data_IF_602919510525
#
_entry.id   IF_602919510525
#
_cell.length_a   1.000
_cell.length_b   1.000
_cell.length_c   1.000
_cell.angle_alpha   90.00
_cell.angle_beta   90.00
_cell.angle_gamma   90.00
#
_symmetry.space_group_name_H-M   'P 1'
#
loop_
_entity.id
_entity.type
_entity.pdbx_description
1 polymer ?
#
# COMPACT_ATOMS: atom_id res chain seq x y z
N UNK A 1 -10.41 -91.02 17.21
CA UNK A 1 -10.22 -89.76 17.77
C UNK A 1 -9.51 -88.66 16.72
N UNK A 2 -10.16 -88.83 15.88
CA UNK A 2 -11.37 -87.60 15.18
C UNK A 2 -10.50 -86.35 14.82
N UNK A 3 -10.51 -86.35 13.85
CA UNK A 3 -10.75 -84.96 13.02
C UNK A 3 -11.29 -83.85 13.81
N UNK A 4 -11.48 -82.59 13.88
CA UNK A 4 -12.03 -81.10 13.58
C UNK A 4 -10.89 -80.05 13.19
N UNK A 5 -11.63 -79.83 11.81
CA UNK A 5 -10.98 -78.93 11.26
C UNK A 5 -11.30 -76.88 11.58
N UNK A 6 -10.47 -76.01 11.65
CA UNK A 6 -10.39 -74.82 11.97
C UNK A 6 -10.16 -74.22 10.27
N UNK A 7 -11.41 -73.53 9.63
CA UNK A 7 -11.81 -72.87 8.65
C UNK A 7 -12.10 -71.32 8.69
N UNK A 8 -11.42 -70.44 8.18
CA UNK A 8 -11.56 -69.57 8.07
C UNK A 8 -12.28 -68.57 8.16
N UNK A 9 -13.34 -67.25 8.27
CA UNK A 9 -13.77 -66.29 8.37
C UNK A 9 -13.26 -64.99 8.51
N UNK A 10 -12.89 -64.29 7.65
CA UNK A 10 -12.63 -63.06 7.02
C UNK A 10 -13.84 -61.70 7.01
N UNK A 11 -13.75 -60.54 8.01
CA UNK A 11 -15.05 -59.63 8.09
C UNK A 11 -14.13 -58.59 8.19
N UNK A 12 -14.45 -57.22 7.71
CA UNK A 12 -14.03 -56.49 7.57
C UNK A 12 -14.62 -55.30 8.57
N UNK A 13 -14.18 -53.89 8.61
CA UNK A 13 -14.94 -52.83 9.03
C UNK A 13 -15.35 -52.23 10.63
N UNK A 14 -15.01 -51.13 11.29
CA UNK A 14 -14.39 -50.03 11.13
C UNK A 14 -13.66 -48.93 11.97
N UNK A 15 -13.09 -48.16 10.81
CA UNK A 15 -12.53 -46.84 11.73
C UNK A 15 -13.45 -45.83 12.10
N UNK A 16 -13.14 -45.74 13.33
CA UNK A 16 -13.89 -44.90 14.12
C UNK A 16 -13.08 -43.37 13.86
N UNK A 17 -13.01 -42.16 13.10
CA UNK A 17 -12.50 -41.20 13.17
C UNK A 17 -12.81 -40.37 14.65
N UNK A 18 -12.47 -40.49 15.73
CA UNK A 18 -13.38 -39.16 16.22
C UNK A 18 -12.27 -37.92 16.42
N UNK A 19 -13.50 -36.75 15.74
CA UNK A 19 -13.33 -35.72 15.49
C UNK A 19 -12.86 -34.67 17.00
N UNK A 20 -11.71 -33.89 16.73
CA UNK A 20 -11.80 -32.73 17.59
C UNK A 20 -11.01 -31.61 16.19
N UNK A 21 -12.20 -30.73 16.72
CA UNK A 21 -12.17 -29.29 15.33
C UNK A 21 -11.69 -28.68 16.73
N UNK A 22 -10.72 -28.03 16.68
CA UNK A 22 -10.06 -26.99 17.58
C UNK A 22 -10.19 -25.71 16.48
N UNK A 23 -11.04 -24.90 16.63
CA UNK A 23 -11.57 -23.90 15.74
C UNK A 23 -10.89 -22.34 17.13
N UNK A 24 -9.43 -22.41 16.44
CA UNK A 24 -8.82 -21.13 17.25
C UNK A 24 -9.44 -19.63 16.39
N UNK A 25 -10.21 -18.96 17.05
CA UNK A 25 -10.87 -18.29 16.74
C UNK A 25 -10.06 -16.99 17.45
N UNK A 26 -8.82 -16.48 16.91
CA UNK A 26 -7.83 -15.65 17.05
C UNK A 26 -7.64 -14.74 15.84
N UNK A 27 -7.72 -13.73 16.29
CA UNK A 27 -8.52 -12.64 15.50
C UNK A 27 -7.50 -12.26 14.15
N UNK A 28 -7.87 -13.03 13.17
CA UNK A 28 -7.41 -11.72 12.16
C UNK A 28 -8.00 -10.62 11.96
N UNK A 29 -7.33 -9.81 12.58
CA UNK A 29 -7.91 -8.49 12.07
C UNK A 29 -7.95 -8.49 10.71
N UNK A 30 -9.38 -8.48 10.30
CA UNK A 30 -9.26 -7.80 8.93
C UNK A 30 -8.75 -6.47 8.34
N UNK A 31 -7.98 -6.78 7.44
CA UNK A 31 -7.65 -5.11 6.76
C UNK A 31 -8.84 -4.39 6.78
N UNK A 32 -8.67 -3.04 7.75
CA UNK A 32 -9.41 -1.91 7.77
C UNK A 32 -9.81 -1.93 6.44
N UNK A 33 -11.08 -1.52 5.49
CA UNK A 33 -10.56 -1.16 4.74
C UNK A 33 -10.45 -0.05 4.21
N UNK A 34 -8.91 0.17 3.65
CA UNK A 34 -8.51 1.22 3.22
C UNK A 34 -9.04 2.56 2.74
N UNK A 35 -9.75 3.39 3.71
CA UNK A 35 -10.40 4.44 3.46
C UNK A 35 -9.93 5.20 2.32
N UNK A 36 -10.18 5.30 1.41
CA UNK A 36 -9.81 6.17 0.10
C UNK A 36 -11.04 7.69 0.17
N UNK A 37 -10.44 8.52 1.62
CA UNK A 37 -10.99 9.21 2.06
C UNK A 37 -11.46 10.57 0.77
N UNK A 38 -12.76 10.61 0.50
CA UNK A 38 -12.84 11.64 -0.49
C UNK A 38 -12.61 12.91 0.74
N UNK A 39 -11.89 13.64 -0.27
CA UNK A 39 -11.40 15.10 -0.14
C UNK A 39 -9.86 15.46 0.39
N UNK A 40 -8.95 13.89 0.29
CA UNK A 40 -7.81 14.01 0.11
C UNK A 40 -6.87 14.60 -0.93
N UNK A 41 -5.98 15.61 -0.91
CA UNK A 41 -5.52 16.10 -2.62
C UNK A 41 -3.65 15.27 -2.46
N UNK A 42 -3.54 15.56 -3.57
CA UNK A 42 -2.14 15.18 -4.28
C UNK A 42 -1.80 16.65 -4.75
N UNK A 43 -0.40 16.83 -4.58
CA UNK A 43 -0.11 17.72 -5.60
C UNK A 43 0.32 17.25 -7.41
N UNK A 44 0.22 17.93 -8.22
CA UNK A 44 -0.21 17.36 -9.63
C UNK A 44 0.59 18.53 -10.48
N UNK A 45 1.26 17.33 -11.46
CA UNK A 45 1.88 18.50 -12.39
C UNK A 45 1.02 18.25 -13.72
N UNK A 46 1.21 19.60 -14.43
CA UNK A 46 0.81 18.92 -15.91
C UNK A 46 1.37 18.38 -16.96
N UNK A 47 2.74 18.00 -16.79
CA UNK A 47 3.78 17.23 -17.88
C UNK A 47 4.46 16.58 -16.17
N UNK A 48 4.74 15.55 -16.48
CA UNK A 48 6.29 14.67 -15.94
C UNK A 48 7.38 15.01 -16.29
N UNK A 49 8.09 15.14 -15.01
CA UNK A 49 9.64 15.17 -15.26
C UNK A 49 9.84 14.08 -14.48
N UNK A 50 11.36 13.44 -15.19
CA UNK A 50 12.24 13.11 -14.39
C UNK A 50 13.16 13.81 -13.61
N UNK A 51 12.77 13.27 -11.87
CA UNK A 51 13.62 13.81 -11.08
C UNK A 51 15.08 12.94 -11.06
N UNK A 52 16.01 13.53 -10.15
CA UNK A 52 17.19 12.98 -9.81
C UNK A 52 17.21 11.19 -9.65
N UNK A 53 17.70 10.72 -10.38
CA UNK A 53 16.59 9.23 -10.25
C UNK A 53 17.04 8.27 -8.38
N UNK A 54 15.94 8.56 -8.03
CA UNK A 54 16.44 8.00 -6.66
C UNK A 54 14.86 7.74 -5.95
N UNK A 55 14.52 6.47 -4.78
CA UNK A 55 13.61 5.92 -4.33
C UNK A 55 13.18 5.92 -2.81
N UNK A 56 11.71 6.77 -3.33
CA UNK A 56 10.93 7.21 -1.89
C UNK A 56 10.21 6.27 -1.64
N UNK A 57 10.11 5.68 -0.39
CA UNK A 57 9.99 4.55 0.34
C UNK A 57 8.85 5.00 1.86
N UNK A 58 8.11 4.19 1.99
CA UNK A 58 7.25 5.24 3.34
C UNK A 58 5.88 4.14 3.00
N UNK A 59 4.68 5.00 4.37
CA UNK A 59 3.70 4.63 3.89
C UNK A 59 3.03 6.23 3.77
N UNK A 60 1.80 5.95 2.74
CA UNK A 60 0.68 6.75 2.43
C UNK A 60 0.09 7.68 3.74
N UNK A 61 0.84 8.88 4.38
CA UNK A 61 -0.11 9.66 4.97
C UNK A 61 -1.01 10.81 5.27
N UNK A 62 -1.58 11.43 6.03
CA UNK A 62 -2.45 13.09 5.50
C UNK A 62 -1.35 14.04 6.44
N UNK A 63 -1.48 15.15 5.81
CA UNK A 63 -1.29 16.31 7.19
C UNK A 63 -2.00 17.44 6.32
N UNK A 64 -2.81 17.74 7.04
CA UNK A 64 -3.55 19.24 7.33
C UNK A 64 -4.47 18.76 5.34
N UNK A 65 -4.61 17.29 5.67
CA UNK A 65 -5.83 17.66 4.19
C UNK A 65 -5.05 17.24 2.89
N UNK A 66 -3.60 17.02 2.88
CA UNK A 66 -2.65 16.90 2.26
C UNK A 66 -2.11 15.10 2.17
N UNK A 67 -2.00 14.44 1.03
CA UNK A 67 -1.63 13.31 1.19
C UNK A 67 0.06 13.50 0.77
N UNK A 68 0.49 12.43 2.30
CA UNK A 68 2.51 12.32 2.17
C UNK A 68 3.00 11.14 2.34
N UNK A 69 3.76 10.95 1.79
CA UNK A 69 4.39 9.77 2.70
C UNK A 69 5.59 9.94 3.09
N UNK A 70 4.87 9.35 4.31
CA UNK A 70 5.75 9.10 5.73
C UNK A 70 6.74 8.02 5.70
N UNK A 71 8.10 8.38 5.65
CA UNK A 71 9.28 7.66 6.07
C UNK A 71 9.23 7.16 7.46
N UNK A 72 10.29 6.04 7.28
CA UNK A 72 10.47 5.11 8.60
C UNK A 72 10.95 5.80 9.92
N UNK A 73 11.80 6.76 9.46
CA UNK A 73 12.19 8.12 10.68
C UNK A 73 11.08 9.06 10.74
N UNK A 74 10.09 8.65 10.21
CA UNK A 74 8.53 10.03 10.46
C UNK A 74 8.72 11.26 10.13
N UNK A 75 9.63 11.62 8.72
CA UNK A 75 10.16 12.58 7.95
C UNK A 75 8.48 12.29 7.03
N UNK A 76 7.70 13.40 6.28
CA UNK A 76 6.67 13.93 5.71
C UNK A 76 7.42 13.92 4.05
N UNK A 77 7.32 13.75 2.91
CA UNK A 77 7.56 13.69 1.72
C UNK A 77 6.24 14.23 0.92
N UNK A 78 6.65 15.23 0.26
CA UNK A 78 4.95 15.36 -0.12
C UNK A 78 5.59 14.61 -2.31
N UNK A 79 4.47 13.53 -2.57
CA UNK A 79 4.81 13.44 -3.86
C UNK A 79 4.29 14.28 -4.58
N UNK A 80 4.68 14.43 -6.21
CA UNK A 80 3.82 15.21 -7.20
C UNK A 80 4.06 13.82 -8.34
N UNK A 81 2.80 13.74 -8.82
CA UNK A 81 2.50 12.83 -9.90
C UNK A 81 1.99 14.02 -11.09
N UNK A 82 2.50 13.13 -12.13
CA UNK A 82 2.02 13.86 -13.40
C UNK A 82 0.47 13.43 -13.69
N UNK A 83 -0.58 14.58 -14.02
CA UNK A 83 -1.87 14.68 -13.72
C UNK A 83 -2.72 13.67 -14.51
N UNK A 84 -2.12 13.02 -15.57
CA UNK A 84 -2.25 11.63 -16.08
C UNK A 84 -1.88 10.81 -15.42
N UNK A 85 -1.75 10.66 -14.46
CA UNK A 85 -0.94 9.53 -13.68
C UNK A 85 -2.02 9.02 -12.98
N UNK A 86 -2.21 7.77 -13.02
CA UNK A 86 -3.64 6.75 -12.39
C UNK A 86 -2.99 6.51 -10.88
N UNK A 87 -1.83 6.12 -10.48
CA UNK A 87 -1.86 5.57 -9.38
C UNK A 87 -2.30 6.17 -7.89
N UNK A 88 -2.10 7.64 -8.41
CA UNK A 88 -2.42 8.22 -6.59
C UNK A 88 -4.27 7.63 -6.40
N UNK A 89 -4.89 7.21 -7.53
CA UNK A 89 -6.31 7.14 -7.26
C UNK A 89 -6.52 5.66 -6.54
N UNK A 90 -5.64 5.02 -6.58
CA UNK A 90 -5.41 3.36 -6.11
C UNK A 90 -4.64 3.34 -4.50
N UNK A 91 -4.48 4.47 -4.47
CA UNK A 91 -3.17 4.53 -2.82
C UNK A 91 -4.01 4.96 -1.84
N UNK A 92 -4.03 4.57 -0.75
CA UNK A 92 -4.68 4.78 0.50
C UNK A 92 -4.18 4.91 1.85
N UNK A 93 -4.66 5.83 2.83
CA UNK A 93 -4.05 6.33 3.84
C UNK A 93 -3.61 4.96 4.99
N UNK A 94 -1.80 4.87 5.26
CA UNK A 94 -2.09 3.33 5.86
C UNK A 94 -1.44 2.38 4.78
N UNK A 95 -1.09 2.34 3.18
CA UNK A 95 -0.57 1.80 2.35
C UNK A 95 1.04 2.01 2.11
N UNK A 96 1.92 0.92 2.57
CA UNK A 96 3.23 1.21 1.76
C UNK A 96 2.91 0.92 0.55
N UNK A 97 4.35 2.26 0.57
CA UNK A 97 4.26 2.16 -1.36
C UNK A 97 6.03 2.68 -1.55
N UNK A 98 6.54 2.21 -2.55
CA UNK A 98 7.96 2.55 -3.53
C UNK A 98 7.35 3.57 -4.30
N UNK A 99 8.17 4.52 -4.67
CA UNK A 99 8.30 5.76 -5.53
C UNK A 99 9.07 6.38 -6.28
N UNK A 100 9.65 5.79 -7.41
CA UNK A 100 11.07 6.00 -8.09
C UNK A 100 10.46 7.81 -8.61
N UNK A 101 11.83 8.41 -8.05
CA UNK A 101 11.54 10.19 -8.75
C UNK A 101 12.72 10.64 -8.03
N UNK A 102 12.54 11.87 -8.11
CA UNK A 102 13.39 12.57 -7.55
C UNK A 102 13.49 13.92 -6.57
N UNK A 103 14.19 14.54 -5.44
CA UNK A 103 13.41 15.81 -4.56
C UNK A 103 13.65 16.95 -5.20
N UNK A 104 13.01 18.17 -5.00
CA UNK A 104 13.32 19.48 -5.21
C UNK A 104 12.33 20.16 -3.92
N UNK A 105 13.41 21.35 -3.87
CA UNK A 105 13.19 22.09 -3.10
C UNK A 105 11.41 22.70 -3.83
N UNK A 106 10.61 23.26 -2.94
CA UNK A 106 9.16 23.43 -3.24
C UNK A 106 9.56 25.22 -3.65
N UNK A 107 10.68 25.93 -2.98
CA UNK A 107 11.07 27.16 -3.17
C UNK A 107 11.81 27.22 -4.55
N UNK A 108 12.54 26.22 -5.18
CA UNK A 108 13.03 25.84 -6.65
C UNK A 108 11.75 26.17 -7.47
N UNK A 109 12.10 26.90 -8.34
CA UNK A 109 10.77 27.43 -9.45
C UNK A 109 11.26 27.02 -11.19
N UNK A 110 12.43 26.54 -11.26
CA UNK A 110 12.94 25.86 -12.52
C UNK A 110 12.26 24.00 -13.05
N UNK A 111 12.44 24.05 -11.73
CA UNK A 111 11.11 22.51 -12.07
C UNK A 111 10.08 23.02 -12.85
N UNK A 112 9.13 23.69 -12.77
CA UNK A 112 7.56 24.04 -12.71
C UNK A 112 7.56 24.23 -14.78
N UNK A 113 7.30 23.51 -15.06
CA UNK A 113 6.81 23.02 -16.55
C UNK A 113 5.98 24.23 -17.30
N UNK A 114 5.13 25.05 -16.39
CA UNK A 114 4.39 26.29 -16.31
C UNK A 114 3.97 27.27 -15.62
N UNK A 115 3.72 28.22 -15.69
CA UNK A 115 2.97 29.32 -14.55
C UNK A 115 2.45 28.90 -14.00
N UNK A 116 0.91 27.68 -15.14
CA UNK A 116 -0.35 27.57 -14.37
C UNK A 116 -0.02 26.84 -13.02
N UNK A 117 1.09 26.12 -13.35
CA UNK A 117 1.02 25.24 -11.72
C UNK A 117 1.06 25.67 -9.95
N UNK A 118 0.25 25.64 -9.26
CA UNK A 118 -0.02 25.80 -7.90
C UNK A 118 0.12 24.73 -7.05
N UNK A 119 0.95 24.82 -6.01
CA UNK A 119 0.69 23.60 -4.96
C UNK A 119 -1.11 24.00 -4.28
N UNK A 120 -1.77 22.64 -4.07
CA UNK A 120 -2.64 23.14 -3.66
C UNK A 120 -2.67 23.37 -1.94
N UNK A 121 -4.20 24.41 -1.20
CA UNK A 121 -3.89 24.98 -0.24
C UNK A 121 -3.26 23.80 0.98
N UNK A 122 -4.26 22.69 0.88
CA UNK A 122 -3.87 22.05 1.70
C UNK A 122 -2.67 21.05 1.93
N UNK A 123 -1.41 21.58 1.11
CA UNK A 123 0.01 21.41 1.01
C UNK A 123 0.29 22.16 0.44
N UNK A 124 0.27 23.36 1.17
CA UNK A 124 0.88 24.59 1.45
C UNK A 124 2.00 24.79 3.21
N UNK A 125 3.45 25.10 2.74
CA UNK A 125 4.39 24.54 3.88
C UNK A 125 4.70 23.58 3.08
N UNK A 126 5.19 23.28 2.37
CA UNK A 126 5.91 21.37 1.60
C UNK A 126 7.23 22.35 1.40
N UNK A 127 8.32 22.32 2.45
CA UNK A 127 9.66 22.48 2.26
C UNK A 127 9.70 21.66 1.01
N UNK A 128 10.10 20.32 0.94
CA UNK A 128 10.30 19.78 -0.31
C UNK A 128 9.39 18.74 -0.51
N UNK A 129 9.37 18.50 -2.20
CA UNK A 129 8.52 17.91 -2.95
C UNK A 129 9.34 17.03 -3.51
N UNK A 130 8.65 15.66 -4.02
CA UNK A 130 8.84 14.66 -4.56
C UNK A 130 8.21 14.24 -5.74
N UNK A 131 9.16 14.67 -6.83
CA UNK A 131 8.96 14.13 -8.25
C UNK A 131 8.58 12.70 -8.78
N UNK A 132 7.64 12.47 -8.69
CA UNK A 132 7.15 11.20 -9.00
C UNK A 132 7.44 10.56 -10.36
N UNK A 133 8.84 9.82 -10.71
CA UNK A 133 8.42 9.26 -12.42
C UNK A 133 7.30 8.04 -12.85
N UNK A 134 6.99 8.54 -13.87
CA UNK A 134 6.23 7.98 -14.89
C UNK A 134 6.55 6.31 -15.01
N UNK A 135 5.49 5.67 -15.12
CA UNK A 135 5.56 4.64 -15.51
C UNK A 135 5.28 4.34 -16.68
#
# INVERSE_FOLDING_TARGET
MDHGAVRWGSGVRMLGAAALLLAVAAGCGAPEPAVNKAGLTWITLPDSREGDAALLVGTVAEVRGCIVVRGDEGEDVYPVFGRSDARPRSFTVGQYVELGGGSIEASDTTWRTSDSWTVPEACRGAEELWIVAPE
#
